data_IF_778064305988
#
_entry.id   IF_778064305988
#
_cell.length_a   1.000
_cell.length_b   1.000
_cell.length_c   1.000
_cell.angle_alpha   90.00
_cell.angle_beta   90.00
_cell.angle_gamma   90.00
#
_symmetry.space_group_name_H-M   'P 1'
#
loop_
_entity.id
_entity.type
_entity.pdbx_description
1 polymer ?
#
# COMPACT_ATOMS: atom_id res chain seq x y z
N UNK A 1 15.61 5.86 -14.14
CA UNK A 1 15.77 6.09 -12.86
C UNK A 1 15.81 7.82 -12.56
N UNK A 2 14.77 8.62 -11.39
CA UNK A 2 14.70 9.73 -11.24
C UNK A 2 15.44 10.36 -9.90
N UNK A 3 14.73 11.47 -9.57
CA UNK A 3 15.44 12.42 -7.97
C UNK A 3 13.98 12.89 -7.55
N UNK A 4 13.21 12.21 -6.58
CA UNK A 4 12.22 13.05 -5.86
C UNK A 4 12.36 14.30 -6.10
N UNK A 5 11.23 15.01 -6.00
CA UNK A 5 11.20 16.55 -5.89
C UNK A 5 11.27 16.73 -4.76
N UNK A 6 11.13 16.11 -3.26
CA UNK A 6 11.59 16.49 -2.16
C UNK A 6 12.74 16.97 -1.62
N UNK A 7 12.73 17.90 -0.44
CA UNK A 7 14.01 18.08 -0.20
C UNK A 7 15.09 17.07 -0.02
N UNK A 8 14.55 15.64 0.25
CA UNK A 8 15.89 14.83 0.33
C UNK A 8 16.42 14.34 -1.14
N UNK A 9 15.82 14.66 -2.21
CA UNK A 9 16.36 14.45 -3.36
C UNK A 9 16.74 12.54 -3.31
N UNK A 10 15.94 11.95 -2.89
CA UNK A 10 16.04 10.68 -2.95
C UNK A 10 16.09 10.13 -4.72
N UNK A 11 16.98 9.16 -4.94
CA UNK A 11 16.98 8.44 -6.36
C UNK A 11 15.51 7.72 -6.27
N UNK A 12 15.11 7.31 -7.01
CA UNK A 12 13.51 6.90 -7.43
C UNK A 12 13.50 6.06 -8.96
N UNK A 13 12.64 4.88 -9.14
CA UNK A 13 12.18 4.93 -10.34
C UNK A 13 10.59 4.92 -10.25
N UNK A 14 10.09 5.47 -8.84
CA UNK A 14 8.31 5.68 -8.67
C UNK A 14 8.04 7.07 -9.65
N UNK A 15 6.75 6.53 -10.02
CA UNK A 15 6.20 8.27 -10.59
C UNK A 15 5.15 8.22 -9.96
N UNK A 16 4.26 9.33 -9.30
CA UNK A 16 3.19 9.64 -9.02
C UNK A 16 2.42 10.39 -10.46
N UNK A 17 1.63 9.61 -11.14
CA UNK A 17 0.48 9.68 -12.62
C UNK A 17 -0.47 10.83 -12.10
N UNK A 18 -0.72 11.44 -10.83
CA UNK A 18 -1.94 12.29 -10.65
C UNK A 18 -1.15 13.77 -10.73
N UNK A 19 0.39 14.02 -9.74
CA UNK A 19 1.31 14.88 -10.00
C UNK A 19 2.36 14.92 -11.16
N UNK A 20 2.53 13.92 -12.00
CA UNK A 20 3.39 14.21 -12.63
C UNK A 20 4.99 14.25 -12.33
N UNK A 21 5.48 13.91 -10.94
CA UNK A 21 6.57 13.91 -10.41
C UNK A 21 6.99 12.23 -9.80
N UNK A 22 8.46 12.28 -9.90
CA UNK A 22 9.29 11.52 -8.76
C UNK A 22 9.24 11.15 -7.93
N UNK A 23 8.75 10.11 -7.29
CA UNK A 23 8.26 10.17 -5.60
C UNK A 23 9.18 9.40 -4.79
N UNK A 24 10.05 9.41 -3.25
CA UNK A 24 10.23 8.54 -2.89
C UNK A 24 9.03 7.85 -2.04
N UNK A 25 9.58 7.00 -1.56
CA UNK A 25 8.47 6.23 -0.38
C UNK A 25 8.27 7.02 0.84
N UNK A 26 8.91 7.91 1.40
CA UNK A 26 8.80 8.83 2.21
C UNK A 26 7.71 9.97 1.72
N UNK A 27 7.78 10.58 0.58
CA UNK A 27 6.70 11.17 0.18
C UNK A 27 5.53 10.25 -0.22
N UNK A 28 5.28 8.87 -0.46
CA UNK A 28 4.58 8.62 -1.01
C UNK A 28 3.12 8.48 0.26
N UNK A 29 3.92 8.41 1.48
CA UNK A 29 3.30 7.90 2.72
C UNK A 29 2.79 9.39 3.10
N UNK A 30 3.52 10.47 3.47
CA UNK A 30 3.38 12.05 3.75
C UNK A 30 2.37 12.46 2.75
N UNK A 31 2.19 12.55 1.73
CA UNK A 31 1.87 13.59 0.69
C UNK A 31 1.52 13.38 -0.55
N UNK A 32 1.56 12.00 -1.17
CA UNK A 32 0.79 10.64 -2.03
C UNK A 32 0.20 10.07 -1.12
N UNK A 33 -0.01 10.04 -0.09
CA UNK A 33 -1.02 8.57 0.54
C UNK A 33 -1.67 7.86 -0.02
N UNK A 34 -2.44 8.77 -1.45
CA UNK A 34 -3.36 8.24 -2.13
C UNK A 34 -3.67 8.13 -3.65
N UNK A 35 -2.20 8.77 -4.10
CA UNK A 35 -2.02 8.76 -5.36
C UNK A 35 -1.64 7.62 -6.09
N UNK A 36 -2.03 7.11 -7.17
CA UNK A 36 -1.54 6.41 -8.44
C UNK A 36 -0.53 6.33 -8.31
N UNK A 37 0.61 5.54 -7.71
CA UNK A 37 1.91 5.18 -7.77
C UNK A 37 2.77 4.44 -8.59
N UNK A 38 3.44 4.32 -9.76
CA UNK A 38 3.77 3.14 -10.44
C UNK A 38 5.50 3.65 -10.92
N UNK A 39 6.08 2.89 -11.63
CA UNK A 39 7.01 2.87 -12.16
C UNK A 39 7.03 3.89 -13.09
N UNK A 40 8.27 4.80 -13.63
CA UNK A 40 8.28 5.76 -14.32
C UNK A 40 8.72 4.86 -15.37
N UNK A 41 8.77 4.20 -15.79
CA UNK A 41 8.58 3.36 -17.15
C UNK A 41 7.54 3.33 -18.26
N UNK A 42 6.44 2.89 -16.46
CA UNK A 42 4.77 2.91 -16.79
C UNK A 42 4.33 3.94 -17.51
N UNK A 43 4.46 5.07 -16.84
CA UNK A 43 3.82 6.40 -16.69
C UNK A 43 4.59 6.53 -18.17
N UNK A 44 5.58 6.02 -19.32
CA UNK A 44 6.32 6.81 -20.16
C UNK A 44 5.63 5.69 -21.44
N UNK A 45 5.54 4.42 -20.92
CA UNK A 45 4.19 3.44 -22.05
C UNK A 45 2.68 3.78 -22.10
N UNK A 46 2.31 4.22 -20.47
CA UNK A 46 1.04 4.41 -20.95
C UNK A 46 0.89 5.23 -19.31
N UNK A 47 0.45 7.09 -19.16
CA UNK A 47 0.20 7.64 -18.78
C UNK A 47 -1.33 7.95 -17.87
N UNK A 48 -2.49 6.79 -18.52
CA UNK A 48 -3.33 6.98 -18.19
C UNK A 48 -3.80 6.21 -16.49
N UNK A 49 -4.61 6.74 -15.58
CA UNK A 49 -4.46 6.52 -14.03
C UNK A 49 -5.94 6.07 -14.23
N UNK A 50 -5.99 5.45 -13.06
CA UNK A 50 -7.72 5.49 -12.49
C UNK A 50 -7.41 5.51 -10.78
N UNK A 51 -7.72 6.40 -10.47
CA UNK A 51 -7.80 6.95 -8.94
C UNK A 51 -8.97 6.31 -8.23
N UNK A 52 -9.29 5.02 -8.19
CA UNK A 52 -9.84 4.35 -7.61
C UNK A 52 -9.65 2.96 -6.91
N UNK A 53 -10.38 2.50 -5.94
CA UNK A 53 -10.25 1.44 -4.85
C UNK A 53 -11.19 0.16 -6.17
N UNK A 54 -10.13 -0.73 -5.99
CA UNK A 54 -10.51 -1.56 -7.05
C UNK A 54 -11.43 -2.76 -6.46
N UNK A 55 -11.43 -2.69 -5.07
CA UNK A 55 -12.34 -3.36 -4.21
C UNK A 55 -13.83 -2.88 -4.28
N UNK A 56 -14.12 -1.64 -3.95
CA UNK A 56 -15.00 -1.25 -4.19
C UNK A 56 -15.91 -0.21 -4.92
N UNK A 57 -15.26 0.05 -6.22
CA UNK A 57 -15.31 0.73 -7.27
C UNK A 57 -15.03 2.21 -7.25
N UNK A 58 -15.22 3.18 -6.24
CA UNK A 58 -15.12 3.76 -5.56
C UNK A 58 -13.76 5.07 -5.80
N UNK A 59 -13.96 6.50 -5.63
CA UNK A 59 -12.43 7.14 -5.75
C UNK A 59 -11.56 6.96 -4.58
N UNK A 60 -10.85 7.09 -4.42
CA UNK A 60 -9.67 6.59 -3.12
C UNK A 60 -9.92 8.19 -2.41
N UNK A 61 -9.86 8.86 -2.66
CA UNK A 61 -10.11 10.50 -1.90
C UNK A 61 -10.90 10.78 -1.12
N UNK A 62 -11.83 9.52 -1.25
CA UNK A 62 -13.27 9.70 -0.25
C UNK A 62 -13.23 9.24 1.09
N UNK A 63 -12.16 8.24 1.25
CA UNK A 63 -12.05 7.69 2.54
C UNK A 63 -10.19 7.09 2.94
N UNK A 64 -10.42 6.36 4.05
CA UNK A 64 -9.44 6.36 4.40
C UNK A 64 -8.41 5.37 3.50
N UNK A 65 -6.88 5.10 3.04
CA UNK A 65 -6.40 4.54 2.36
C UNK A 65 -5.30 3.93 2.93
N UNK A 66 -4.77 2.34 2.43
CA UNK A 66 -3.93 2.23 2.62
C UNK A 66 -3.09 1.64 1.29
N UNK A 67 -1.95 1.77 1.28
CA UNK A 67 -0.39 1.65 0.28
C UNK A 67 -0.23 0.44 0.89
N UNK A 68 -0.46 -0.38 0.20
CA UNK A 68 0.47 -1.96 -0.01
C UNK A 68 1.84 -1.90 -0.17
N UNK A 69 2.64 -2.86 0.18
CA UNK A 69 4.21 -2.56 -0.56
C UNK A 69 4.18 -3.15 -1.73
N UNK A 70 3.76 -3.25 -2.61
CA UNK A 70 3.39 -3.12 -4.24
C UNK A 70 2.77 -1.66 -4.97
N UNK A 71 2.84 -1.13 -3.75
CA UNK A 71 2.31 0.67 -4.16
C UNK A 71 0.43 0.10 -4.67
N UNK A 72 0.26 -0.64 -4.77
CA UNK A 72 -1.51 -0.22 -4.78
C UNK A 72 -2.07 -0.01 -3.39
N UNK A 73 -3.03 0.64 -4.04
CA UNK A 73 -3.96 1.76 -2.85
C UNK A 73 -5.38 1.02 -2.97
N UNK A 74 -6.20 0.79 -1.78
CA UNK A 74 -7.09 0.36 -1.72
C UNK A 74 -7.90 1.25 -0.34
N UNK A 75 -8.88 1.54 0.00
CA UNK A 75 -9.76 1.82 1.14
C UNK A 75 -9.00 0.87 2.24
N UNK A 76 -9.13 0.99 2.99
CA UNK A 76 -8.05 0.78 4.36
C UNK A 76 -9.64 -0.29 4.86
N UNK A 77 -10.88 0.19 4.99
CA UNK A 77 -11.98 -0.25 5.33
C UNK A 77 -12.28 -1.71 4.75
N UNK A 78 -11.83 -1.68 3.37
CA UNK A 78 -12.18 -2.42 1.66
C UNK A 78 -11.58 -3.61 2.09
N UNK A 79 -9.77 -2.94 2.59
CA UNK A 79 -8.80 -4.36 2.65
C UNK A 79 -9.47 -4.91 3.89
N UNK A 80 -9.57 -4.61 4.99
CA UNK A 80 -10.17 -4.73 6.42
C UNK A 80 -11.09 -5.90 5.60
N UNK A 81 -11.93 -5.26 4.71
CA UNK A 81 -13.28 -6.30 5.14
C UNK A 81 -12.67 -7.57 4.17
N UNK A 82 -11.88 -7.43 3.12
CA UNK A 82 -11.88 -8.35 2.41
C UNK A 82 -10.47 -9.52 3.05
N UNK A 83 -9.73 -9.64 3.87
CA UNK A 83 -8.99 -10.06 4.82
C UNK A 83 -9.57 -10.95 5.30
N UNK A 84 -11.08 -10.43 5.92
CA UNK A 84 -11.81 -10.88 6.98
C UNK A 84 -12.72 -12.16 6.32
N UNK A 85 -12.64 -12.00 4.92
CA UNK A 85 -13.72 -13.08 3.81
C UNK A 85 -12.74 -14.02 4.20
N UNK A 86 -11.16 -14.20 4.19
CA UNK A 86 -10.47 -15.19 3.80
C UNK A 86 -10.84 -16.27 5.18
N UNK A 87 -10.71 -17.84 4.73
CA UNK A 87 -10.90 -18.47 6.05
C UNK A 87 -9.92 -18.05 7.12
N UNK A 88 -10.46 -18.23 8.53
CA UNK A 88 -9.81 -18.25 9.87
C UNK A 88 -8.44 -19.35 9.92
N UNK A 89 -8.08 -19.77 9.12
CA UNK A 89 -6.72 -20.98 8.74
C UNK A 89 -5.83 -20.39 7.76
N UNK A 90 -6.36 -19.18 7.31
CA UNK A 90 -5.54 -18.30 6.09
C UNK A 90 -4.11 -18.16 7.00
N UNK A 91 -3.12 -18.91 6.34
CA UNK A 91 -1.25 -18.49 6.64
C UNK A 91 -1.34 -17.24 6.50
N UNK A 92 0.48 -16.49 6.55
CA UNK A 92 0.45 -15.08 6.22
C UNK A 92 0.42 -14.97 4.80
N UNK A 93 1.11 -15.99 4.25
CA UNK A 93 1.59 -15.87 2.74
C UNK A 93 0.08 -15.77 2.15
N UNK A 94 -0.73 -16.26 2.46
CA UNK A 94 -2.48 -16.58 1.39
C UNK A 94 -2.92 -14.82 1.63
N UNK A 95 -2.89 -13.75 2.38
CA UNK A 95 -2.74 -12.56 1.99
C UNK A 95 -2.27 -11.59 1.49
N UNK A 96 -3.00 -11.87 0.25
CA UNK A 96 -2.47 -11.17 -1.18
C UNK A 96 -3.15 -9.73 -1.76
N UNK A 97 -2.54 -9.06 -2.35
CA UNK A 97 -3.04 -8.11 -2.62
C UNK A 97 -3.79 -8.63 -3.89
N UNK A 98 -5.25 -7.74 -3.98
CA UNK A 98 -6.39 -8.59 -4.75
C UNK A 98 -5.85 -8.08 -6.49
N UNK A 99 -5.08 -6.99 -6.62
CA UNK A 99 -4.67 -6.68 -7.87
C UNK A 99 -3.66 -7.81 -8.76
N UNK A 100 -2.28 -7.48 -7.89
CA UNK A 100 -1.40 -8.30 -8.27
C UNK A 100 -0.74 -9.81 -7.86
N UNK A 101 -1.61 -10.26 -6.58
CA UNK A 101 -1.56 -11.02 -5.44
C UNK A 101 -0.21 -11.34 -5.13
N UNK A 102 1.20 -10.31 -4.59
CA UNK A 102 2.21 -10.29 -3.91
C UNK A 102 1.34 -10.40 -2.45
N UNK A 103 2.69 -10.86 -1.60
CA UNK A 103 2.13 -10.71 0.25
C UNK A 103 1.62 -9.56 0.53
N UNK A 104 1.17 -9.09 1.13
CA UNK A 104 0.76 -7.78 2.00
C UNK A 104 1.42 -7.90 3.44
N UNK A 105 2.02 -9.00 3.29
CA UNK A 105 2.72 -8.70 4.82
C UNK A 105 4.29 -8.06 4.44
N UNK A 106 4.64 -7.32 5.33
CA UNK A 106 6.14 -6.68 4.93
C UNK A 106 7.27 -7.67 5.35
N UNK A 107 8.20 -8.26 4.44
CA UNK A 107 9.49 -8.82 5.27
C UNK A 107 9.62 -8.15 6.50
N UNK A 108 10.51 -8.71 7.76
CA UNK A 108 10.82 -8.21 8.75
C UNK A 108 12.16 -6.81 9.09
N UNK A 109 12.88 -7.50 7.78
CA UNK A 109 14.15 -6.74 7.57
C UNK A 109 14.15 -5.61 6.77
N UNK A 110 12.46 -5.51 5.66
CA UNK A 110 12.18 -4.93 5.10
C UNK A 110 12.49 -2.88 5.76
N UNK A 111 13.59 -2.78 5.42
CA UNK A 111 13.55 -1.41 5.46
C UNK A 111 12.96 -0.42 4.13
N UNK A 112 11.48 0.16 4.57
CA UNK A 112 11.03 1.11 3.57
C UNK A 112 9.70 2.06 4.40
N UNK A 113 9.50 2.95 4.31
CA UNK A 113 8.77 4.23 4.48
C UNK A 113 7.36 3.38 4.40
N UNK A 114 7.09 2.91 2.95
CA UNK A 114 5.48 2.50 2.63
C UNK A 114 5.38 0.84 3.32
N UNK A 115 6.65 0.21 3.80
CA UNK A 115 6.51 -0.83 4.73
C UNK A 115 5.76 -0.25 6.17
N UNK A 116 6.99 0.48 6.89
CA UNK A 116 6.31 1.12 8.11
C UNK A 116 4.98 1.43 8.73
N UNK A 117 4.84 2.40 7.79
CA UNK A 117 3.20 2.73 8.23
C UNK A 117 2.20 1.87 7.86
N UNK A 118 2.21 0.61 6.82
CA UNK A 118 1.69 -0.54 6.50
C UNK A 118 1.82 -1.94 7.66
N UNK A 119 2.68 -1.60 8.34
CA UNK A 119 2.83 -2.19 9.92
C UNK A 119 2.27 -1.80 10.67
N UNK A 120 2.22 -0.60 11.04
CA UNK A 120 1.37 0.30 12.12
C UNK A 120 -0.29 -0.35 11.53
N UNK A 121 -0.36 0.19 10.43
CA UNK A 121 -2.11 -0.29 10.24
C UNK A 121 -2.67 -1.76 10.92
N UNK A 122 -1.55 -2.83 9.82
CA UNK A 122 -2.02 -4.31 10.10
C UNK A 122 -1.53 -4.21 11.78
N UNK A 123 -0.95 -3.76 12.39
CA UNK A 123 -0.78 -3.89 13.56
C UNK A 123 -2.03 -3.61 14.72
N UNK A 124 -2.95 -2.72 13.93
CA UNK A 124 -4.46 -2.51 14.82
C UNK A 124 -5.58 -3.51 14.06
N UNK A 125 -5.55 -4.52 13.17
CA UNK A 125 -6.11 -5.77 13.18
C UNK A 125 -5.69 -7.14 13.89
N UNK A 126 -6.63 -7.78 14.07
CA UNK A 126 -6.29 -9.31 14.43
C UNK A 126 -5.99 -10.35 13.50
N UNK A 127 -6.44 -10.00 12.37
CA UNK A 127 -6.55 -11.61 11.33
C UNK A 127 -4.77 -10.67 10.67
N UNK A 128 -4.53 -9.86 10.70
CA UNK A 128 -2.72 -9.23 10.59
C UNK A 128 -2.08 -9.47 11.15
N UNK A 129 -2.22 -9.42 12.97
CA UNK A 129 -1.45 -9.24 13.72
C UNK A 129 -0.85 -10.84 14.03
N UNK A 130 -1.00 -11.64 13.59
CA UNK A 130 -0.58 -13.28 13.49
C UNK A 130 0.53 -13.22 12.12
N UNK A 131 0.14 -12.37 11.02
CA UNK A 131 1.77 -12.37 10.28
C UNK A 131 2.13 -11.49 10.20
N UNK A 132 2.11 -10.86 11.79
CA UNK A 132 3.34 -10.17 12.06
C UNK A 132 4.10 -10.46 13.40
N UNK A 133 3.49 -11.35 13.36
CA UNK A 133 3.92 -11.96 14.73
C UNK A 133 3.58 -11.32 16.09
N UNK A 134 2.99 -10.74 16.17
CA UNK A 134 1.93 -9.77 17.11
C UNK A 134 1.34 -10.62 17.96
N UNK A 135 1.06 -10.53 19.55
CA UNK A 135 0.09 -11.33 19.83
C UNK A 135 -1.44 -10.76 19.34
N UNK A 136 -2.76 -11.46 19.85
CA UNK A 136 -3.86 -10.89 19.44
C UNK A 136 -4.08 -9.74 20.59
N UNK A 137 -5.05 -8.43 19.97
CA UNK A 137 -5.68 -7.87 20.77
C UNK A 137 -6.67 -8.27 21.79
N UNK A 138 -7.16 -7.94 22.37
CA UNK A 138 -8.25 -8.54 23.71
C UNK A 138 -9.50 -7.97 22.72
N UNK A 139 -10.57 -8.68 22.91
CA UNK A 139 -11.60 -8.65 22.39
C UNK A 139 -12.38 -7.63 23.40
N UNK A 140 -12.41 -6.69 23.54
CA UNK A 140 -13.59 -5.74 24.50
C UNK A 140 -14.82 -5.54 23.89
#
# INVERSE_FOLDING_TARGET
MGLCKCPKKRVTNQFCFEHRVNVCEHCMVTNHPKCIVQSYLQWLQDSDYNPICELCTKELATEDCVRLICYHVYHWACLDQYARQLPATTAPAGYTCPSCKVGIFPAVNLVSAVADVLREKLAGVNWARAGLGLPLLSQH
#
